data_IF_304560782469
#
_entry.id   IF_304560782469
#
_cell.length_a   1.000
_cell.length_b   1.000
_cell.length_c   1.000
_cell.angle_alpha   90.00
_cell.angle_beta   90.00
_cell.angle_gamma   90.00
#
_symmetry.space_group_name_H-M   'P 1'
#
loop_
_entity.id
_entity.type
_entity.pdbx_description
1 polymer ?
#
# COMPACT_ATOMS: atom_id res chain seq x y z
N UNK A 1 -40.81 18.80 -41.96
CA UNK A 1 -39.69 18.11 -42.95
C UNK A 1 -38.93 18.91 -41.90
N UNK A 2 -37.40 18.16 -41.11
CA UNK A 2 -36.11 18.45 -41.11
C UNK A 2 -35.85 19.65 -40.46
N UNK A 3 -35.61 19.41 -38.65
CA UNK A 3 -34.40 20.28 -38.06
C UNK A 3 -33.82 19.14 -36.70
N UNK A 4 -33.27 18.06 -36.74
CA UNK A 4 -32.28 17.59 -35.93
C UNK A 4 -30.93 18.01 -36.35
N UNK A 5 -30.94 19.17 -36.18
CA UNK A 5 -28.93 19.60 -36.48
C UNK A 5 -28.88 19.83 -35.34
N UNK A 6 -27.17 19.30 -34.67
CA UNK A 6 -26.52 19.59 -33.75
C UNK A 6 -26.42 19.03 -32.29
N UNK A 7 -26.48 17.91 -32.02
CA UNK A 7 -25.95 17.20 -30.90
C UNK A 7 -24.18 16.96 -31.36
N UNK A 8 -23.61 18.38 -31.58
CA UNK A 8 -21.88 18.19 -31.02
C UNK A 8 -21.35 17.00 -30.76
N UNK A 9 -20.95 15.82 -30.47
CA UNK A 9 -20.28 15.23 -30.31
C UNK A 9 -18.89 15.86 -28.71
N UNK A 10 -19.85 16.07 -28.00
CA UNK A 10 -18.59 16.15 -26.55
C UNK A 10 -18.31 14.59 -25.96
N UNK A 11 -17.83 14.00 -27.19
CA UNK A 11 -16.81 12.86 -26.89
C UNK A 11 -15.72 13.07 -25.61
N UNK A 12 -15.62 13.29 -24.52
CA UNK A 12 -14.07 13.16 -23.95
C UNK A 12 -13.61 12.83 -24.26
N UNK A 13 -12.40 13.33 -24.87
CA UNK A 13 -11.07 12.55 -25.48
C UNK A 13 -10.76 11.71 -24.04
N UNK A 14 -11.17 10.74 -23.49
CA UNK A 14 -10.62 9.31 -22.59
C UNK A 14 -8.90 10.02 -22.17
N UNK A 15 -8.34 10.93 -21.62
CA UNK A 15 -7.38 11.25 -21.58
C UNK A 15 -6.81 9.23 -21.63
N UNK A 16 -5.67 9.09 -22.54
CA UNK A 16 -5.18 7.72 -21.84
C UNK A 16 -4.07 7.96 -21.03
N UNK A 17 -4.41 8.19 -19.88
CA UNK A 17 -3.21 8.67 -18.52
C UNK A 17 -2.02 7.78 -19.48
N UNK A 18 -1.23 8.60 -19.55
CA UNK A 18 -0.05 8.33 -19.91
C UNK A 18 1.10 7.64 -18.80
N UNK A 19 0.43 5.96 -19.19
CA UNK A 19 1.43 4.99 -18.15
C UNK A 19 2.31 5.05 -17.32
N UNK A 20 2.24 5.96 -16.98
CA UNK A 20 3.71 6.76 -15.98
C UNK A 20 4.17 5.51 -14.61
N UNK A 21 5.18 4.79 -14.67
CA UNK A 21 5.96 4.02 -13.25
C UNK A 21 5.10 4.74 -12.60
N UNK A 22 5.18 5.70 -12.20
CA UNK A 22 5.06 7.10 -11.03
C UNK A 22 3.50 6.93 -10.89
N UNK A 23 2.18 6.63 -11.27
CA UNK A 23 1.20 6.42 -11.20
C UNK A 23 0.95 4.94 -11.00
N UNK A 24 1.41 3.83 -11.20
CA UNK A 24 1.82 2.56 -11.02
C UNK A 24 1.84 2.60 -9.70
N UNK A 25 3.42 3.37 -9.48
CA UNK A 25 3.92 3.08 -8.03
C UNK A 25 2.74 3.64 -6.65
N UNK A 26 2.32 4.88 -7.12
CA UNK A 26 1.31 5.62 -6.07
C UNK A 26 -0.23 4.24 -6.25
N UNK A 27 -0.60 4.11 -6.89
CA UNK A 27 -2.15 3.12 -6.92
C UNK A 27 -1.35 2.01 -5.83
N UNK A 28 -0.09 1.30 -6.06
CA UNK A 28 0.20 0.25 -5.63
C UNK A 28 0.88 0.95 -4.02
N UNK A 29 1.31 1.71 -3.87
CA UNK A 29 1.05 2.21 -1.97
C UNK A 29 0.02 2.46 -1.48
N UNK A 30 -1.20 2.88 -2.39
CA UNK A 30 -2.19 3.16 -1.50
C UNK A 30 -2.94 2.12 -1.11
N UNK A 31 -3.18 1.27 -2.38
CA UNK A 31 -4.18 -0.07 -2.27
C UNK A 31 -4.04 -1.41 -1.54
N UNK A 32 -2.53 -1.60 -1.71
CA UNK A 32 -1.67 -2.42 -1.07
C UNK A 32 -2.16 -3.34 0.07
N UNK A 33 -2.84 -4.40 0.53
CA UNK A 33 -3.37 -4.58 1.28
C UNK A 33 -2.42 -5.26 2.48
N UNK A 34 -1.19 -5.52 1.99
CA UNK A 34 -0.26 -6.29 3.34
C UNK A 34 0.85 -4.75 3.41
N UNK A 35 1.23 -3.66 2.71
CA UNK A 35 1.32 -2.27 3.56
C UNK A 35 0.30 -1.71 4.49
N UNK A 36 -0.69 -1.89 4.07
CA UNK A 36 -2.11 -0.99 5.29
C UNK A 36 -2.16 -1.78 6.18
N UNK A 37 -1.93 -3.50 6.28
CA UNK A 37 -1.56 -4.51 7.61
C UNK A 37 -0.59 -3.99 8.57
N UNK A 38 0.54 -3.99 8.17
CA UNK A 38 1.84 -3.81 8.29
C UNK A 38 1.80 -2.03 8.95
N UNK A 39 1.27 -0.78 8.54
CA UNK A 39 1.01 0.30 9.39
C UNK A 39 -0.08 0.40 10.11
N UNK A 40 -1.10 -0.43 10.28
CA UNK A 40 -1.73 -0.86 11.30
C UNK A 40 -1.35 -1.15 12.64
N UNK A 41 -0.08 -2.50 12.73
CA UNK A 41 0.34 -2.86 13.47
C UNK A 41 1.42 -1.65 13.69
N UNK A 42 2.20 -1.42 13.54
CA UNK A 42 2.88 -0.33 14.14
C UNK A 42 1.92 0.89 14.47
N UNK A 43 1.24 1.31 13.99
CA UNK A 43 0.13 2.24 14.79
C UNK A 43 -0.48 1.72 16.01
N UNK A 44 -0.65 0.52 16.28
CA UNK A 44 -1.30 -0.05 17.47
C UNK A 44 0.15 -0.65 17.93
N UNK A 45 1.35 -0.60 17.67
CA UNK A 45 2.37 -0.51 18.65
C UNK A 45 2.72 0.33 19.25
N UNK A 46 2.61 1.63 18.27
CA UNK A 46 3.08 3.26 18.77
C UNK A 46 1.84 3.79 19.93
N UNK A 47 0.79 2.98 19.60
CA UNK A 47 -0.65 3.43 21.01
C UNK A 47 -0.18 2.68 22.12
N UNK A 48 0.13 1.44 21.94
CA UNK A 48 0.50 0.62 23.18
C UNK A 48 1.68 1.38 23.79
N UNK A 49 2.75 1.93 23.22
CA UNK A 49 3.97 2.61 23.77
C UNK A 49 3.78 3.78 24.70
N UNK A 50 2.77 4.82 23.84
CA UNK A 50 2.22 5.70 24.59
C UNK A 50 1.32 5.34 26.04
N UNK A 51 0.87 4.42 26.01
CA UNK A 51 -0.51 4.06 26.41
C UNK A 51 0.29 3.45 28.29
N UNK A 52 2.23 3.36 28.23
CA UNK A 52 2.46 2.99 29.38
C UNK A 52 2.73 3.83 30.46
N UNK A 53 1.72 4.29 30.97
CA UNK A 53 1.75 5.19 32.42
C UNK A 53 1.17 4.75 33.68
N UNK A 54 1.29 5.32 34.82
CA UNK A 54 1.00 4.99 35.81
C UNK A 54 -0.33 3.97 35.95
N UNK A 55 -0.51 3.09 36.63
CA UNK A 55 -1.87 2.13 36.66
C UNK A 55 -2.63 3.29 36.96
N UNK A 56 -3.59 2.86 36.37
CA UNK A 56 -4.77 4.02 36.80
C UNK A 56 -5.74 3.72 38.19
N UNK A 57 -6.15 5.03 38.86
CA UNK A 57 -6.94 5.13 40.31
C UNK A 57 -8.30 4.32 40.26
N UNK A 58 -8.52 3.17 40.73
CA UNK A 58 -9.67 2.79 40.98
C UNK A 58 -10.28 3.39 42.01
N UNK A 59 -11.46 4.34 41.73
CA UNK A 59 -12.24 4.78 42.82
C UNK A 59 -13.50 4.15 42.63
N UNK A 60 -13.79 3.72 43.90
CA UNK A 60 -15.38 2.67 44.27
C UNK A 60 -15.90 3.76 45.09
N UNK A 61 -17.22 3.94 44.65
CA UNK A 61 -18.45 4.47 45.29
C UNK A 61 -19.22 3.22 46.01
N UNK A 62 -19.11 3.91 47.14
CA UNK A 62 -20.51 2.89 47.78
C UNK A 62 -21.35 3.67 48.62
N UNK A 63 -22.45 3.32 48.28
CA UNK A 63 -23.94 3.85 48.82
C UNK A 63 -24.78 2.61 49.80
N UNK A 64 -24.76 2.90 50.86
CA UNK A 64 -25.20 1.93 52.06
C UNK A 64 -26.84 2.57 52.35
N UNK A 65 -27.45 1.24 52.14
CA UNK A 65 -29.21 1.54 52.12
C UNK A 65 -29.80 1.52 53.54
N UNK A 66 -28.54 0.52 54.69
CA UNK A 66 -28.73 0.08 55.62
C UNK A 66 -27.66 0.72 56.36
N UNK A 67 -27.54 2.00 57.63
CA UNK A 67 -26.77 2.02 58.03
C UNK A 67 -26.22 0.95 58.72
N UNK A 68 -24.96 1.10 58.87
CA UNK A 68 -24.34 0.18 59.76
C UNK A 68 -23.45 0.94 60.99
N UNK A 69 -23.81 0.50 62.33
CA UNK A 69 -23.32 0.85 63.65
C UNK A 69 -21.80 1.54 63.68
N UNK A 70 -21.03 2.54 63.11
CA UNK A 70 -19.67 2.71 63.31
C UNK A 70 -19.61 3.67 64.99
N UNK A 71 -18.93 3.26 65.23
CA UNK A 71 -18.61 3.86 67.03
C UNK A 71 -18.80 5.59 66.46
N UNK A 72 -18.14 5.74 65.34
CA UNK A 72 -18.03 7.69 64.91
C UNK A 72 -19.19 8.34 64.46
N UNK A 73 -19.83 7.52 64.12
CA UNK A 73 -21.82 7.95 63.19
C UNK A 73 -22.29 7.44 61.81
N UNK A 74 -23.26 7.97 61.48
CA UNK A 74 -23.50 6.99 60.76
C UNK A 74 -23.21 7.06 59.05
N UNK A 75 -22.78 6.46 58.36
CA UNK A 75 -21.77 6.13 57.27
C UNK A 75 -23.02 6.57 55.73
N UNK A 76 -23.31 7.53 55.74
CA UNK A 76 -24.17 6.93 54.27
C UNK A 76 -23.75 6.51 52.76
N UNK A 77 -22.38 6.90 52.72
CA UNK A 77 -21.49 6.71 51.70
C UNK A 77 -19.92 7.06 52.09
N UNK A 78 -19.67 6.06 51.07
CA UNK A 78 -18.01 5.85 50.99
C UNK A 78 -17.67 6.21 49.66
N UNK A 79 -16.31 6.89 49.74
CA UNK A 79 -15.34 6.73 48.68
C UNK A 79 -14.15 6.43 48.79
N UNK A 80 -13.32 5.62 48.25
CA UNK A 80 -12.60 4.78 48.40
C UNK A 80 -11.66 5.08 46.85
N UNK A 81 -10.61 5.25 47.04
CA UNK A 81 -9.60 5.60 46.54
C UNK A 81 -8.29 4.54 46.45
N UNK A 82 -7.68 3.97 45.78
CA UNK A 82 -6.80 2.61 45.67
C UNK A 82 -5.95 2.85 44.65
N UNK A 83 -4.84 3.14 44.53
CA UNK A 83 -4.25 3.34 43.37
C UNK A 83 -2.78 2.46 43.46
N UNK A 84 -2.05 1.45 42.83
CA UNK A 84 -0.71 0.98 42.74
C UNK A 84 0.19 1.64 42.44
N UNK A 85 1.28 1.83 43.45
CA UNK A 85 2.40 2.81 42.77
C UNK A 85 3.21 1.90 42.29
N UNK A 86 3.42 2.02 41.15
CA UNK A 86 5.39 1.29 40.83
C UNK A 86 6.47 1.10 41.37
N UNK A 87 7.39 0.56 41.60
CA UNK A 87 8.80 0.86 42.09
C UNK A 87 9.19 1.30 40.67
N UNK A 88 10.08 2.68 41.33
CA UNK A 88 10.67 3.69 40.37
C UNK A 88 11.51 2.74 39.22
N UNK A 89 11.71 2.97 37.98
CA UNK A 89 12.27 2.22 37.28
C UNK A 89 11.80 1.43 36.07
N UNK A 90 10.66 0.35 36.80
CA UNK A 90 9.55 -0.33 35.99
C UNK A 90 8.87 0.04 34.91
N UNK A 91 8.77 1.38 35.05
CA UNK A 91 8.16 2.12 34.24
C UNK A 91 8.89 2.06 32.67
N UNK A 92 9.92 2.99 33.06
CA UNK A 92 11.22 3.47 32.07
C UNK A 92 11.60 2.25 31.54
N UNK A 93 11.68 1.19 32.15
CA UNK A 93 12.29 -0.50 31.38
C UNK A 93 10.98 -0.85 30.44
N UNK A 94 9.46 -0.57 30.90
CA UNK A 94 8.42 -1.35 30.15
C UNK A 94 8.89 -0.46 29.23
N UNK A 95 8.80 1.12 29.31
CA UNK A 95 8.57 1.99 27.85
C UNK A 95 9.50 1.74 27.12
N UNK A 96 10.60 1.65 27.15
CA UNK A 96 11.83 1.47 26.88
C UNK A 96 11.64 0.13 25.55
N UNK A 97 11.10 -1.18 25.86
CA UNK A 97 10.52 -2.45 25.78
C UNK A 97 9.79 -1.88 24.23
N UNK A 98 8.76 -1.10 25.33
CA UNK A 98 7.75 -0.77 24.06
C UNK A 98 8.07 -0.07 22.67
N UNK A 99 8.84 0.84 23.39
CA UNK A 99 9.32 2.06 22.42
C UNK A 99 10.40 1.32 21.13
N UNK A 100 11.19 0.35 21.48
CA UNK A 100 12.09 -0.59 20.18
C UNK A 100 11.11 -1.56 19.79
N UNK A 101 9.87 -2.35 20.51
CA UNK A 101 8.75 -3.21 19.25
C UNK A 101 8.67 -2.01 18.72
N UNK A 102 7.81 -0.75 19.12
CA UNK A 102 7.25 0.48 18.04
C UNK A 102 8.49 0.88 16.97
N UNK A 103 8.89 1.03 16.91
CA UNK A 103 10.27 1.32 16.13
C UNK A 103 10.65 0.05 15.46
N UNK A 104 10.65 -1.07 15.75
CA UNK A 104 10.59 -2.79 14.67
C UNK A 104 9.75 -3.20 13.72
N UNK A 105 8.55 -2.64 14.93
CA UNK A 105 7.52 -2.34 13.55
C UNK A 105 7.28 -1.39 12.38
N UNK A 106 7.50 -0.37 12.98
CA UNK A 106 8.23 0.58 11.94
C UNK A 106 8.90 0.71 10.42
N UNK A 107 10.14 -0.15 11.20
CA UNK A 107 10.90 -0.58 9.75
C UNK A 107 10.21 -1.99 9.14
N UNK A 108 9.48 -2.76 9.90
CA UNK A 108 8.67 -3.95 9.03
C UNK A 108 7.57 -3.60 8.10
N UNK A 109 7.05 -2.19 8.26
CA UNK A 109 6.31 -1.27 7.61
C UNK A 109 7.07 -0.77 6.37
N UNK A 110 8.16 0.02 6.63
CA UNK A 110 8.81 0.52 5.20
C UNK A 110 9.64 -0.74 4.69
N UNK A 111 9.62 -1.93 5.44
CA UNK A 111 10.36 -2.79 3.89
C UNK A 111 9.42 -3.44 3.27
N UNK A 112 8.09 -3.71 4.00
CA UNK A 112 6.54 -3.97 3.33
C UNK A 112 6.51 -2.73 2.28
N UNK A 113 6.69 -1.74 2.13
CA UNK A 113 6.60 -0.26 1.54
C UNK A 113 7.24 -0.67 0.36
N UNK A 114 8.61 -0.98 0.69
CA UNK A 114 10.03 -0.99 -0.59
C UNK A 114 10.13 -2.40 -1.25
N UNK A 115 9.23 -3.70 -0.79
CA UNK A 115 8.91 -4.61 -1.30
C UNK A 115 7.62 -4.46 -2.53
N UNK A 116 6.68 -3.78 -2.16
CA UNK A 116 5.64 -3.24 -3.12
C UNK A 116 6.26 -2.58 -4.46
N UNK A 117 7.01 -1.77 -3.72
CA UNK A 117 7.77 -0.42 -5.10
C UNK A 117 9.08 -1.51 -5.61
N UNK A 118 9.27 -2.52 -5.14
CA UNK A 118 10.04 -3.01 -5.97
C UNK A 118 9.54 -4.44 -6.87
N UNK A 119 8.52 -4.80 -6.36
CA UNK A 119 7.67 -5.77 -7.24
C UNK A 119 7.05 -4.76 -8.64
N UNK A 120 6.49 -3.60 -8.35
CA UNK A 120 5.74 -2.48 -9.38
C UNK A 120 7.10 -2.17 -10.52
N UNK A 121 8.23 -2.25 -9.91
CA UNK A 121 9.28 -1.34 -10.59
C UNK A 121 10.02 -3.36 -11.48
N UNK A 122 9.86 -4.30 -11.03
CA UNK A 122 9.98 -5.85 -11.82
C UNK A 122 9.52 -5.60 -12.96
N UNK A 123 7.99 -5.98 -12.28
CA UNK A 123 6.67 -6.24 -13.23
C UNK A 123 6.96 -4.81 -14.60
N UNK A 124 6.74 -3.74 -14.41
CA UNK A 124 7.44 -2.67 -15.12
C UNK A 124 8.06 -2.97 -16.32
N UNK A 125 9.30 -3.60 -15.50
CA UNK A 125 10.85 -3.88 -16.37
C UNK A 125 10.42 -4.83 -17.35
N UNK A 126 9.86 -5.91 -16.84
CA UNK A 126 9.40 -7.42 -17.43
C UNK A 126 8.22 -6.71 -18.43
N UNK A 127 7.61 -5.91 -18.40
CA UNK A 127 6.66 -5.27 -19.49
C UNK A 127 6.87 -4.73 -20.62
N UNK A 128 8.43 -4.06 -20.32
CA UNK A 128 9.31 -3.37 -21.55
C UNK A 128 9.78 -3.94 -21.97
N UNK A 129 11.05 -5.29 -21.81
CA UNK A 129 11.57 -5.99 -21.80
C UNK A 129 10.27 -7.03 -22.90
N UNK A 130 9.18 -6.75 -22.99
CA UNK A 130 8.27 -8.15 -23.96
C UNK A 130 7.97 -6.99 -24.54
N UNK A 131 7.82 -5.72 -24.66
CA UNK A 131 7.26 -5.01 -25.46
C UNK A 131 8.52 -4.89 -26.58
N UNK A 132 9.49 -4.45 -26.26
CA UNK A 132 11.17 -4.57 -27.34
C UNK A 132 10.91 -5.84 -28.12
N UNK A 133 11.03 -6.73 -27.08
CA UNK A 133 11.27 -8.25 -28.10
C UNK A 133 10.29 -8.10 -29.16
N UNK A 134 8.94 -7.79 -28.78
CA UNK A 134 7.66 -7.76 -29.94
C UNK A 134 8.15 -7.11 -30.85
N UNK A 135 8.60 -5.86 -30.82
CA UNK A 135 9.02 -4.93 -31.71
C UNK A 135 10.06 -5.11 -32.91
N UNK A 136 11.33 -5.96 -31.94
CA UNK A 136 12.08 -6.85 -32.88
C UNK A 136 11.54 -7.96 -33.81
N UNK A 137 10.94 -8.70 -33.07
CA UNK A 137 9.86 -9.55 -34.01
C UNK A 137 9.63 -9.29 -35.05
N UNK A 138 9.16 -8.27 -35.00
CA UNK A 138 7.86 -7.65 -36.36
C UNK A 138 9.01 -7.24 -37.19
N UNK A 139 9.96 -6.31 -36.80
CA UNK A 139 11.23 -5.91 -37.43
C UNK A 139 11.84 -7.08 -38.43
N UNK A 140 12.37 -8.04 -37.63
CA UNK A 140 12.27 -9.18 -38.65
C UNK A 140 11.99 -10.41 -39.30
N UNK A 141 10.36 -10.03 -39.10
CA UNK A 141 9.66 -10.78 -39.93
C UNK A 141 9.64 -9.38 -41.05
N UNK A 142 9.36 -8.52 -41.08
CA UNK A 142 8.91 -7.25 -42.16
C UNK A 142 10.64 -7.46 -42.73
N UNK A 143 11.74 -8.05 -42.38
CA UNK A 143 12.90 -8.05 -42.96
C UNK A 143 13.05 -8.89 -43.65
N UNK A 144 12.59 -10.34 -43.33
CA UNK A 144 12.72 -11.75 -44.37
C UNK A 144 11.21 -11.65 -45.64
N UNK A 145 10.19 -10.49 -45.15
CA UNK A 145 9.50 -10.40 -46.42
C UNK A 145 10.02 -10.30 -47.36
N UNK A 146 11.15 -9.09 -46.71
CA UNK A 146 11.47 -8.42 -47.93
C UNK A 146 12.20 -8.59 -48.84
N UNK A 147 13.20 -9.85 -48.14
CA UNK A 147 14.37 -10.78 -48.62
C UNK A 147 13.43 -11.74 -49.27
N UNK A 148 12.26 -12.35 -48.82
CA UNK A 148 11.55 -12.95 -50.27
C UNK A 148 11.01 -12.85 -51.15
N UNK A 149 10.54 -11.12 -51.63
CA UNK A 149 9.97 -10.32 -52.27
C UNK A 149 11.51 -9.85 -52.82
N UNK A 150 12.54 -9.94 -52.90
CA UNK A 150 13.85 -9.50 -53.72
C UNK A 150 14.34 -11.10 -54.14
N UNK A 151 14.18 -11.96 -53.63
CA UNK A 151 14.87 -14.00 -53.95
C UNK A 151 13.58 -13.79 -55.10
N UNK A 152 12.48 -13.75 -55.17
CA UNK A 152 11.44 -14.61 -55.83
C UNK A 152 11.66 -13.28 -57.32
N UNK A 153 12.07 -12.07 -57.28
CA UNK A 153 12.13 -10.95 -57.82
C UNK A 153 13.55 -11.24 -59.08
N UNK A 154 14.69 -12.16 -58.22
CA UNK A 154 15.81 -12.05 -58.57
C UNK A 154 15.64 -13.65 -59.73
N UNK A 155 14.67 -14.45 -58.83
CA UNK A 155 14.57 -15.63 -59.69
C UNK A 155 13.87 -15.52 -61.03
N UNK A 156 12.86 -14.38 -61.00
CA UNK A 156 12.35 -14.25 -62.47
C UNK A 156 12.73 -13.81 -63.31
N UNK A 157 13.73 -12.71 -62.92
CA UNK A 157 15.03 -12.03 -63.61
C UNK A 157 15.56 -13.00 -64.61
N UNK A 158 15.77 -13.78 -63.26
CA UNK A 158 17.35 -15.34 -64.25
C UNK A 158 16.31 -15.97 -64.95
N UNK A 159 15.28 -16.20 -65.16
CA UNK A 159 14.29 -17.61 -65.46
C UNK A 159 13.53 -16.80 -66.92
N UNK A 160 13.56 -15.81 -67.24
CA UNK A 160 13.47 -14.61 -68.91
C UNK A 160 15.04 -15.13 -69.41
N UNK A 161 14.86 -15.49 -70.42
CA UNK A 161 15.90 -16.07 -71.61
C UNK A 161 16.28 -14.59 -72.08
N UNK A 162 17.77 -14.23 -72.09
CA UNK A 162 18.03 -13.20 -72.90
C UNK A 162 18.11 -13.31 -74.78
N UNK A 163 16.67 -12.81 -74.64
CA UNK A 163 16.10 -12.54 -76.44
C UNK A 163 17.57 -11.08 -76.57
N UNK A 164 18.60 -11.97 -77.12
CA UNK A 164 19.15 -11.20 -78.43
C UNK A 164 18.90 -10.75 -79.81
#
# INVERSE_FOLDING_TARGET
MKNKWFVLLLFPLCSQAQDSLMRYLEIAARQNPTALQKFYDYEAASRKAAQVALPDPEVTLGVFVRPMELVMGNQRASLQLMQQFPWFGVIQYAKDEKSLTAKSKFEEFQDAKRQVYFDVRRTWNELQKIKQALVIAKKNADLLRTIEKLSVAKWKANSKPSEG
#
